data_IF_151879515108
#
_entry.id   IF_151879515108
#
_cell.length_a   1.000
_cell.length_b   1.000
_cell.length_c   1.000
_cell.angle_alpha   90.00
_cell.angle_beta   90.00
_cell.angle_gamma   90.00
#
_symmetry.space_group_name_H-M   'P 1'
#
loop_
_entity.id
_entity.type
_entity.pdbx_description
1 polymer ?
#
# COMPACT_ATOMS: atom_id res chain seq x y z
N UNK A 1 5.11 -32.19 -10.13
CA UNK A 1 4.63 -31.28 -9.28
C UNK A 1 6.16 -30.02 -9.39
N UNK A 2 6.25 -28.82 -9.96
CA UNK A 2 6.92 -27.75 -10.37
C UNK A 2 6.86 -26.87 -9.10
N UNK A 3 7.85 -27.14 -7.48
CA UNK A 3 7.76 -26.64 -6.68
C UNK A 3 8.18 -25.28 -6.91
N UNK A 4 7.19 -24.37 -5.82
CA UNK A 4 7.61 -23.47 -5.38
C UNK A 4 8.80 -22.70 -5.44
N UNK A 5 8.76 -21.34 -6.44
CA UNK A 5 10.15 -21.58 -6.87
C UNK A 5 10.94 -20.33 -5.34
N UNK A 6 12.03 -20.84 -4.98
CA UNK A 6 12.45 -19.75 -3.49
C UNK A 6 14.41 -19.95 -4.08
N UNK A 7 14.54 -18.96 -3.16
CA UNK A 7 15.98 -17.84 -2.85
C UNK A 7 16.80 -18.35 -1.62
N UNK A 8 17.56 -18.59 -1.63
CA UNK A 8 18.57 -18.88 -0.89
C UNK A 8 19.62 -17.44 -0.53
N UNK A 9 19.74 -16.64 0.22
CA UNK A 9 20.15 -15.07 0.03
C UNK A 9 21.23 -15.49 1.97
N UNK A 10 22.49 -14.28 1.66
CA UNK A 10 23.15 -14.08 3.15
C UNK A 10 23.71 -15.60 3.30
N UNK A 11 24.73 -15.40 4.06
CA UNK A 11 24.78 -14.20 5.32
C UNK A 11 25.62 -12.76 4.83
N UNK A 12 25.07 -11.80 5.37
CA UNK A 12 25.46 -10.90 4.47
C UNK A 12 26.40 -9.68 6.16
N UNK A 13 26.99 -9.05 5.52
CA UNK A 13 27.78 -7.91 6.83
C UNK A 13 27.80 -7.33 7.12
N UNK A 14 27.58 -5.83 5.21
CA UNK A 14 27.27 -4.73 5.48
C UNK A 14 26.26 -4.88 4.39
N UNK A 15 25.75 -3.17 4.49
CA UNK A 15 24.58 -2.58 3.48
C UNK A 15 25.60 -1.74 3.02
N UNK A 16 25.50 -1.48 1.85
CA UNK A 16 26.24 0.50 0.90
C UNK A 16 25.45 0.28 0.06
N UNK A 17 25.25 1.84 -0.30
CA UNK A 17 24.94 2.49 -1.17
C UNK A 17 24.01 3.04 -1.93
N UNK A 18 23.18 3.13 -2.97
CA UNK A 18 22.16 4.24 -3.37
C UNK A 18 21.09 3.66 -4.02
N UNK A 19 19.89 3.68 -4.25
CA UNK A 19 18.85 3.19 -5.00
C UNK A 19 17.74 3.79 -5.08
N UNK A 20 17.43 3.72 -6.74
CA UNK A 20 15.99 4.61 -6.73
C UNK A 20 14.91 3.71 -6.81
N UNK A 21 14.04 4.30 -5.78
CA UNK A 21 12.72 3.58 -5.67
C UNK A 21 11.74 3.35 -6.63
N UNK A 22 10.88 2.45 -6.70
CA UNK A 22 9.90 2.35 -7.63
C UNK A 22 8.95 3.22 -7.37
N UNK A 23 7.71 3.63 -8.45
CA UNK A 23 6.44 4.75 -7.99
C UNK A 23 6.19 4.14 -7.48
N UNK A 24 5.24 4.39 -5.79
CA UNK A 24 4.46 4.42 -5.05
C UNK A 24 3.43 3.52 -5.83
N UNK A 25 2.90 2.93 -5.11
CA UNK A 25 1.77 1.91 -5.35
C UNK A 25 0.25 2.45 -5.50
N UNK A 26 0.30 2.73 -4.20
CA UNK A 26 -0.60 3.59 -3.54
C UNK A 26 -1.35 5.12 -4.30
N UNK A 27 0.05 5.93 -4.95
CA UNK A 27 -0.25 6.94 -5.70
C UNK A 27 -0.81 6.56 -7.17
N UNK A 28 -0.05 5.47 -7.47
CA UNK A 28 0.07 5.33 -8.81
C UNK A 28 -1.63 4.62 -9.47
N UNK A 29 -2.19 4.28 -8.42
CA UNK A 29 -3.45 3.46 -8.69
C UNK A 29 -4.33 4.46 -8.87
N UNK A 30 -4.36 5.14 -7.64
CA UNK A 30 -5.24 6.35 -7.65
C UNK A 30 -5.04 7.42 -8.77
N UNK A 31 -4.14 7.86 -8.60
CA UNK A 31 -2.95 8.52 -10.34
C UNK A 31 -3.81 8.34 -11.58
N UNK A 32 -3.92 6.94 -11.75
CA UNK A 32 -4.44 6.12 -13.00
C UNK A 32 -5.95 6.37 -13.12
N UNK A 33 -6.97 6.14 -12.14
CA UNK A 33 -8.28 6.28 -11.85
C UNK A 33 -8.35 7.64 -11.88
N UNK A 34 -7.55 8.51 -11.35
CA UNK A 34 -7.97 10.02 -11.40
C UNK A 34 -7.77 10.81 -12.82
N UNK A 35 -6.82 10.13 -13.40
CA UNK A 35 -6.36 10.64 -15.14
C UNK A 35 -7.66 10.03 -15.99
N UNK A 36 -7.93 9.24 -15.61
CA UNK A 36 -9.10 8.05 -16.35
C UNK A 36 -10.42 8.92 -16.60
N UNK A 37 -10.27 9.80 -15.21
CA UNK A 37 -11.52 9.91 -14.76
C UNK A 37 -11.72 11.72 -15.42
N UNK A 38 -10.61 12.08 -15.44
CA UNK A 38 -10.08 13.55 -15.57
C UNK A 38 -10.85 14.23 -16.80
N UNK A 39 -11.12 15.41 -17.07
CA UNK A 39 -11.25 15.74 -18.68
C UNK A 39 -9.51 16.09 -18.84
N UNK A 40 -8.77 16.01 -20.38
CA UNK A 40 -7.90 16.28 -20.94
C UNK A 40 -7.00 15.07 -20.70
N UNK A 41 -6.08 14.82 -21.02
CA UNK A 41 -4.83 14.16 -21.21
C UNK A 41 -3.71 14.59 -19.89
N UNK A 42 -3.22 13.20 -19.51
CA UNK A 42 -2.69 12.99 -18.17
C UNK A 42 -1.15 12.53 -18.24
N UNK A 43 0.06 13.10 -18.48
CA UNK A 43 1.12 11.97 -18.45
C UNK A 43 1.59 11.62 -17.25
N UNK A 44 1.80 10.64 -16.47
CA UNK A 44 2.19 10.25 -15.72
C UNK A 44 3.55 9.57 -15.71
N UNK A 45 4.41 10.15 -14.24
CA UNK A 45 5.88 10.14 -14.73
C UNK A 45 6.07 9.21 -13.27
N UNK A 46 7.27 8.06 -13.76
CA UNK A 46 7.65 7.43 -12.72
C UNK A 46 6.64 6.21 -11.93
N UNK A 47 5.84 6.23 -12.97
CA UNK A 47 4.19 5.32 -12.63
C UNK A 47 4.94 3.56 -12.14
N UNK A 48 4.64 3.19 -11.38
CA UNK A 48 4.77 2.01 -10.72
C UNK A 48 4.60 0.66 -12.33
N UNK A 49 5.33 0.13 -12.32
CA UNK A 49 5.13 -1.04 -13.30
C UNK A 49 5.25 -2.38 -12.63
N UNK A 50 4.40 -3.01 -11.71
CA UNK A 50 3.77 -3.53 -11.38
C UNK A 50 2.58 -4.53 -11.42
N UNK A 51 2.37 -5.33 -10.76
CA UNK A 51 1.22 -6.59 -11.24
C UNK A 51 -0.17 -5.47 -10.41
N UNK A 52 0.24 -5.00 -9.30
CA UNK A 52 -1.21 -4.56 -8.98
C UNK A 52 -1.38 -2.86 -10.38
N UNK A 53 -0.17 -2.31 -10.76
CA UNK A 53 -0.72 -1.12 -11.75
C UNK A 53 -1.24 -1.79 -13.05
N UNK A 54 -0.88 -2.83 -13.36
CA UNK A 54 -1.13 -3.64 -14.33
C UNK A 54 -2.73 -4.22 -14.62
N UNK A 55 -3.06 -4.63 -13.40
CA UNK A 55 -4.28 -5.03 -14.02
C UNK A 55 -5.62 -3.78 -13.96
N UNK A 56 -4.72 -2.80 -12.87
CA UNK A 56 -5.46 -1.65 -13.24
C UNK A 56 -5.82 -0.60 -14.86
N UNK A 57 -4.54 -0.51 -15.29
CA UNK A 57 -4.14 0.10 -16.57
C UNK A 57 -5.06 -1.34 -17.76
N UNK A 58 -5.27 -2.27 -17.20
CA UNK A 58 -5.71 -3.07 -18.35
C UNK A 58 -7.32 -2.96 -18.37
N UNK A 59 -7.55 -2.78 -16.80
CA UNK A 59 -8.95 -2.50 -16.42
C UNK A 59 -9.75 -0.91 -17.78
N UNK A 60 -8.31 -0.19 -17.08
CA UNK A 60 -8.97 1.32 -17.76
C UNK A 60 -9.42 0.99 -19.24
N UNK A 61 -8.51 0.22 -20.11
CA UNK A 61 -8.02 -0.17 -21.40
C UNK A 61 -9.92 -0.98 -21.45
N UNK A 62 -9.68 -1.84 -21.04
CA UNK A 62 -11.18 -2.87 -21.25
C UNK A 62 -12.87 -1.75 -20.69
N UNK A 63 -12.09 -0.82 -20.35
CA UNK A 63 -13.50 0.72 -20.19
C UNK A 63 -13.69 1.49 -21.45
N UNK A 64 -12.49 1.25 -22.40
CA UNK A 64 -12.43 1.90 -23.57
C UNK A 64 -11.59 3.04 -23.65
N UNK A 65 -10.74 3.39 -21.99
CA UNK A 65 -9.96 4.32 -22.43
C UNK A 65 -8.11 4.06 -23.13
N UNK A 66 -8.02 5.17 -23.67
CA UNK A 66 -6.87 5.12 -23.77
C UNK A 66 -5.72 5.55 -23.10
N UNK A 67 -4.86 4.22 -22.53
CA UNK A 67 -4.22 4.33 -21.58
C UNK A 67 -2.75 3.79 -22.17
N UNK A 68 -1.63 4.63 -22.89
CA UNK A 68 -0.88 4.17 -23.32
C UNK A 68 1.07 4.29 -22.55
N UNK A 69 1.53 2.99 -22.62
CA UNK A 69 2.97 2.67 -21.89
C UNK A 69 3.97 3.10 -22.56
N UNK A 70 4.72 4.19 -22.15
CA UNK A 70 5.96 4.63 -22.67
C UNK A 70 7.25 3.97 -21.90
N UNK A 71 8.34 4.37 -22.76
CA UNK A 71 9.74 4.08 -21.94
C UNK A 71 9.95 4.95 -20.12
N UNK A 72 10.67 4.67 -19.67
CA UNK A 72 11.08 5.29 -18.74
C UNK A 72 10.21 5.51 -17.07
N UNK A 73 9.05 4.40 -17.34
CA UNK A 73 7.68 4.31 -16.61
C UNK A 73 6.92 5.43 -16.30
N UNK A 74 6.93 5.67 -17.82
CA UNK A 74 5.84 7.21 -18.19
C UNK A 74 4.64 6.14 -18.59
N UNK A 75 3.50 6.87 -18.05
CA UNK A 75 2.01 6.58 -18.68
C UNK A 75 1.49 7.27 -19.43
N UNK A 76 0.79 7.29 -20.12
CA UNK A 76 -0.27 8.70 -20.65
C UNK A 76 -1.74 8.06 -20.63
N UNK A 77 -2.72 8.78 -20.50
CA UNK A 77 -3.71 8.52 -20.07
C UNK A 77 -4.54 9.99 -20.88
N UNK A 78 -5.56 9.39 -21.54
CA UNK A 78 -6.55 10.17 -21.78
C UNK A 78 -7.61 10.05 -21.36
N UNK A 79 -8.11 11.20 -20.79
CA UNK A 79 -9.41 10.65 -19.54
C UNK A 79 -10.62 11.26 -20.11
N UNK A 80 -11.71 10.33 -19.83
CA UNK A 80 -13.15 10.08 -20.33
C UNK A 80 -14.08 11.57 -19.65
N UNK A 81 -13.55 12.63 -19.04
CA UNK A 81 -14.60 13.39 -18.39
C UNK A 81 -15.43 13.15 -17.62
N UNK A 82 -15.52 11.86 -16.84
CA UNK A 82 -16.39 11.58 -15.71
C UNK A 82 -17.09 10.69 -16.16
N UNK A 83 -17.46 9.85 -17.23
CA UNK A 83 -18.12 9.26 -17.73
C UNK A 83 -17.41 7.67 -18.64
N UNK A 84 -17.17 6.51 -18.28
CA UNK A 84 -16.31 5.36 -18.82
C UNK A 84 -17.03 4.84 -20.60
N UNK A 85 -16.25 4.91 -21.33
CA UNK A 85 -16.98 4.99 -22.73
C UNK A 85 -17.72 3.60 -22.74
N UNK A 86 -17.45 2.56 -22.11
CA UNK A 86 -17.84 0.96 -21.76
C UNK A 86 -19.14 0.90 -20.69
N UNK A 87 -19.97 0.20 -21.09
CA UNK A 87 -21.23 0.17 -19.98
C UNK A 87 -21.42 -1.29 -19.40
N UNK A 88 -20.85 -2.10 -20.04
CA UNK A 88 -20.64 -3.63 -20.01
C UNK A 88 -19.05 -4.17 -19.59
N UNK A 89 -18.81 -4.79 -18.75
CA UNK A 89 -17.68 -5.31 -18.71
C UNK A 89 -17.20 -6.00 -17.38
N UNK A 90 -16.13 -7.26 -17.81
CA UNK A 90 -16.10 -8.60 -16.65
C UNK A 90 -14.70 -8.04 -17.02
N UNK A 91 -14.21 -7.42 -15.10
CA UNK A 91 -12.90 -7.04 -14.85
C UNK A 91 -12.45 -7.54 -13.69
N UNK A 92 -11.10 -8.53 -14.23
CA UNK A 92 -10.35 -9.23 -13.39
C UNK A 92 -9.29 -8.46 -12.45
N UNK A 93 -9.22 -7.97 -11.60
CA UNK A 93 -8.24 -7.26 -10.42
C UNK A 93 -7.58 -7.86 -9.90
N UNK A 94 -7.00 -8.96 -10.08
CA UNK A 94 -5.98 -9.41 -9.00
C UNK A 94 -6.15 -9.72 -7.77
N UNK A 95 -5.03 -9.69 -7.10
CA UNK A 95 -5.30 -9.20 -5.89
C UNK A 95 -4.92 -7.90 -5.47
N UNK A 96 -5.22 -6.77 -6.17
CA UNK A 96 -4.97 -5.83 -6.16
C UNK A 96 -5.98 -4.46 -5.45
N UNK A 97 -6.16 -4.46 -4.04
CA UNK A 97 -7.26 -3.70 -3.49
C UNK A 97 -7.26 -2.41 -3.65
N UNK A 98 -5.88 -1.73 -3.66
CA UNK A 98 -5.92 -0.45 -3.92
C UNK A 98 -6.42 -0.04 -5.72
N UNK A 99 -6.87 -1.00 -6.35
CA UNK A 99 -7.48 -0.83 -7.84
C UNK A 99 -9.19 -1.27 -7.42
N UNK A 100 -9.73 -2.48 -6.85
CA UNK A 100 -11.11 -2.80 -6.90
C UNK A 100 -12.04 -1.76 -6.14
N UNK A 101 -11.42 -1.85 -5.09
CA UNK A 101 -12.27 -0.39 -4.60
C UNK A 101 -12.58 0.60 -4.72
N UNK A 102 -11.34 1.60 -5.13
CA UNK A 102 -11.50 2.67 -5.89
C UNK A 102 -12.77 2.33 -6.94
N UNK A 103 -11.78 1.67 -8.07
CA UNK A 103 -13.23 1.09 -9.92
C UNK A 103 -14.49 1.21 -9.41
N UNK A 104 -14.76 -0.17 -8.52
CA UNK A 104 -15.78 -0.38 -7.84
C UNK A 104 -16.74 0.87 -7.46
N UNK A 105 -16.45 1.90 -6.68
CA UNK A 105 -17.17 3.31 -6.07
C UNK A 105 -17.25 3.67 -7.47
N UNK A 106 -16.42 4.01 -8.71
CA UNK A 106 -16.72 5.11 -9.63
C UNK A 106 -17.33 4.60 -10.64
N UNK A 107 -17.54 3.45 -10.89
CA UNK A 107 -18.43 2.13 -11.58
C UNK A 107 -19.68 2.34 -11.18
N UNK A 108 -19.64 2.44 -9.92
CA UNK A 108 -21.19 2.47 -9.29
C UNK A 108 -22.32 3.98 -9.45
N UNK A 109 -21.21 4.07 -9.74
CA UNK A 109 -21.47 6.17 -10.05
C UNK A 109 -21.65 6.18 -11.94
N UNK A 110 -22.05 5.46 -12.42
CA UNK A 110 -21.72 5.50 -14.01
C UNK A 110 -22.94 4.87 -14.47
N UNK A 111 -24.00 4.24 -14.02
CA UNK A 111 -25.22 3.36 -14.77
C UNK A 111 -24.74 2.64 -15.34
N UNK A 112 -23.71 1.62 -15.91
CA UNK A 112 -23.48 0.57 -16.64
C UNK A 112 -23.71 -0.49 -15.43
N UNK A 113 -23.32 -1.82 -16.45
CA UNK A 113 -23.08 -3.73 -15.70
C UNK A 113 -22.11 -3.62 -15.77
N UNK A 114 -21.02 -4.15 -14.73
CA UNK A 114 -20.41 -4.44 -14.32
C UNK A 114 -20.03 -5.80 -13.61
N UNK A 115 -19.20 -6.68 -13.93
CA UNK A 115 -18.48 -7.52 -13.25
C UNK A 115 -16.91 -7.10 -12.33
N UNK A 116 -16.84 -7.49 -11.30
CA UNK A 116 -15.14 -6.95 -10.68
C UNK A 116 -15.17 -8.20 -9.82
N UNK A 117 -14.06 -8.99 -10.19
CA UNK A 117 -13.27 -10.54 -9.79
C UNK A 117 -11.34 -10.71 -8.92
N UNK A 118 -11.47 -11.58 -8.99
CA UNK A 118 -9.49 -10.98 -8.28
C UNK A 118 -9.52 -12.84 -8.72
N UNK A 119 -8.19 -13.16 -8.16
CA UNK A 119 -7.79 -14.14 -7.44
C UNK A 119 -8.71 -14.96 -6.05
N UNK A 120 -8.22 -15.60 -5.73
CA UNK A 120 -8.69 -16.88 -4.30
C UNK A 120 -8.74 -15.41 -3.04
N UNK A 121 -7.63 -15.16 -2.60
CA UNK A 121 -7.36 -14.06 -1.79
C UNK A 121 -8.34 -13.19 -1.96
N UNK A 122 -8.43 -12.70 -3.34
CA UNK A 122 -9.27 -11.44 -3.55
C UNK A 122 -10.87 -11.65 -2.89
N UNK A 123 -11.18 -12.66 -2.64
CA UNK A 123 -12.79 -13.41 -2.43
C UNK A 123 -12.62 -13.53 -1.23
N UNK A 124 -11.86 -13.28 -0.41
CA UNK A 124 -11.34 -13.25 0.93
C UNK A 124 -11.14 -11.74 1.58
N UNK A 125 -10.60 -10.82 0.92
CA UNK A 125 -10.96 -9.66 1.29
C UNK A 125 -12.11 -8.82 1.65
N UNK A 126 -12.34 -8.40 2.71
CA UNK A 126 -13.62 -7.78 2.78
C UNK A 126 -13.83 -6.28 1.49
N UNK A 127 -15.17 -6.29 1.58
CA UNK A 127 -15.56 -4.79 0.29
C UNK A 127 -17.17 -4.23 0.92
N UNK A 128 -17.43 -5.24 1.94
CA UNK A 128 -18.76 -5.06 2.41
C UNK A 128 -19.20 -3.40 3.02
N UNK A 129 -18.22 -2.99 3.96
CA UNK A 129 -17.99 -1.70 4.29
C UNK A 129 -18.42 -0.09 2.67
N UNK A 130 -17.79 -0.73 1.86
CA UNK A 130 -17.54 0.14 0.56
C UNK A 130 -19.17 -0.11 -0.14
N UNK A 131 -19.21 -0.77 0.36
CA UNK A 131 -20.74 -1.57 -0.75
C UNK A 131 -22.23 -1.39 -0.04
N UNK A 132 -22.34 -1.28 1.18
CA UNK A 132 -22.90 -0.96 1.92
C UNK A 132 -23.22 1.12 1.89
N UNK A 133 -22.03 1.63 2.17
CA UNK A 133 -21.67 2.88 1.62
C UNK A 133 -22.40 3.76 0.48
N UNK A 134 -21.93 2.99 -0.32
CA UNK A 134 -22.23 3.17 -2.53
C UNK A 134 -24.25 2.73 -2.28
N UNK A 135 -24.39 2.08 -1.28
CA UNK A 135 -26.61 1.49 -1.53
C UNK A 135 -27.11 2.57 -0.45
N UNK A 136 -26.17 3.33 0.11
CA UNK A 136 -26.64 4.43 0.46
C UNK A 136 -27.24 5.94 -0.02
N UNK A 137 -26.33 5.22 -1.31
CA UNK A 137 -26.43 6.41 -2.33
C UNK A 137 -27.11 5.87 -4.04
N UNK A 138 -28.22 4.81 -3.39
CA UNK A 138 -29.06 4.02 -4.62
C UNK A 138 -28.28 2.90 -5.61
N UNK A 139 -26.80 2.54 -5.12
CA UNK A 139 -25.79 1.61 -5.89
C UNK A 139 -26.72 0.60 -5.86
N UNK A 140 -26.69 -0.42 -7.05
CA UNK A 140 -27.27 -1.74 -6.94
C UNK A 140 -26.05 -2.51 -7.26
N UNK A 141 -25.55 -3.28 -6.51
CA UNK A 141 -24.07 -4.10 -5.64
C UNK A 141 -24.80 -5.70 -5.53
N UNK A 142 -24.50 -6.37 -6.63
CA UNK A 142 -24.52 -8.07 -5.90
C UNK A 142 -23.61 -8.50 -5.49
N UNK A 143 -23.68 -9.82 -4.75
CA UNK A 143 -22.53 -10.31 -4.57
C UNK A 143 -22.67 -11.75 -4.99
N UNK A 144 -21.65 -12.07 -5.52
CA UNK A 144 -21.80 -13.20 -6.42
C UNK A 144 -22.08 -14.74 -5.27
N UNK A 145 -20.64 -14.65 -4.91
CA UNK A 145 -20.08 -15.98 -3.96
C UNK A 145 -20.56 -15.53 -2.60
N UNK A 146 -19.75 -15.03 -1.68
CA UNK A 146 -19.67 -15.18 -0.30
C UNK A 146 -19.99 -13.38 -0.13
N UNK A 147 -21.27 -13.50 0.68
CA UNK A 147 -21.69 -11.75 1.03
C UNK A 147 -20.56 -10.90 1.81
N UNK A 148 -20.62 -9.85 1.25
CA UNK A 148 -19.45 -9.25 1.54
C UNK A 148 -17.90 -8.91 1.18
N UNK A 149 -18.06 -9.86 -0.08
CA UNK A 149 -16.86 -10.01 -0.71
C UNK A 149 -16.25 -10.46 -1.78
N UNK A 150 -16.03 -10.06 -2.88
CA UNK A 150 -16.16 -10.38 -4.16
C UNK A 150 -15.79 -12.05 -4.42
N UNK A 151 -16.23 -11.67 -5.82
CA UNK A 151 -16.72 -11.12 -6.68
C UNK A 151 -18.34 -10.60 -6.57
N UNK A 152 -18.12 -9.76 -7.55
CA UNK A 152 -19.02 -8.91 -7.11
C UNK A 152 -19.91 -8.05 -8.98
N UNK A 153 -21.40 -7.89 -8.73
CA UNK A 153 -21.88 -7.21 -9.96
C UNK A 153 -22.62 -5.70 -9.70
N UNK A 154 -21.97 -4.60 -10.47
CA UNK A 154 -22.72 -3.57 -10.42
C UNK A 154 -23.79 -3.51 -10.94
N UNK A 155 -24.72 -3.07 -10.80
CA UNK A 155 -25.83 -3.14 -11.92
C UNK A 155 -26.41 -1.51 -12.31
N UNK A 156 -27.04 -1.07 -13.68
CA UNK A 156 -27.10 0.06 -13.73
C UNK A 156 -28.43 0.47 -13.20
N UNK A 157 -28.20 1.83 -12.19
CA UNK A 157 -29.20 2.20 -11.03
C UNK A 157 -29.08 4.05 -11.17
N UNK A 158 -30.20 4.57 -10.65
CA UNK A 158 -29.74 5.53 -10.47
C UNK A 158 -29.52 6.20 -9.53
N UNK A 159 -27.91 7.19 -9.30
CA UNK A 159 -27.81 7.80 -7.95
C UNK A 159 -28.29 8.41 -7.52
N UNK A 160 -29.02 8.62 -6.40
CA UNK A 160 -29.21 9.63 -5.53
C UNK A 160 -28.45 9.83 -4.20
N UNK A 161 -28.37 11.40 -3.99
CA UNK A 161 -27.66 11.09 -2.35
C UNK A 161 -29.05 12.00 -1.98
N UNK A 162 -29.13 11.73 -0.73
CA UNK A 162 -30.37 12.19 -0.45
C UNK A 162 -29.94 12.80 1.10
N UNK A 163 -28.56 12.03 1.91
CA UNK A 163 -28.59 11.99 3.66
C UNK A 163 -26.81 12.02 3.40
N UNK A 164 -26.72 12.13 4.57
CA UNK A 164 -24.92 12.04 4.76
C UNK A 164 -24.69 10.57 4.37
N UNK A 165 -23.73 10.42 4.12
CA UNK A 165 -23.28 8.84 3.77
C UNK A 165 -22.17 8.41 5.22
N UNK A 166 -22.69 7.44 5.54
CA UNK A 166 -22.14 7.19 6.41
C UNK A 166 -20.89 5.36 6.11
N UNK A 167 -19.24 5.40 6.62
CA UNK A 167 -19.14 4.56 6.12
C UNK A 167 -18.02 3.94 7.29
N UNK A 168 -17.63 2.89 7.78
CA UNK A 168 -16.54 2.32 8.77
C UNK A 168 -15.13 2.52 8.35
N UNK A 169 -14.63 3.80 9.47
CA UNK A 169 -13.11 3.76 9.29
C UNK A 169 -12.39 2.73 9.78
N UNK A 170 -12.89 1.69 10.71
CA UNK A 170 -12.13 0.74 11.58
C UNK A 170 -11.64 0.01 11.00
N UNK A 171 -11.92 -0.54 9.46
CA UNK A 171 -11.69 -1.98 9.07
C UNK A 171 -10.56 -1.56 7.49
N UNK A 172 -10.69 -0.61 7.01
CA UNK A 172 -10.03 -0.21 6.06
C UNK A 172 -9.99 1.03 5.57
N UNK A 173 -9.41 1.97 5.28
CA UNK A 173 -9.25 3.38 4.72
C UNK A 173 -9.94 3.46 2.90
N UNK A 174 -9.44 2.02 2.59
CA UNK A 174 -9.81 2.17 0.87
C UNK A 174 -11.29 2.02 0.74
N UNK A 175 -11.86 2.24 1.83
CA UNK A 175 -13.34 2.28 1.60
C UNK A 175 -13.58 3.66 1.57
N UNK A 176 -13.22 4.54 2.43
CA UNK A 176 -13.36 5.79 2.47
C UNK A 176 -12.26 6.60 0.88
N UNK A 177 -11.37 5.77 1.01
CA UNK A 177 -11.04 6.53 -0.10
C UNK A 177 -11.45 6.22 -1.88
N UNK A 178 -12.32 5.05 -1.36
CA UNK A 178 -13.02 4.83 -3.31
C UNK A 178 -14.56 5.69 -3.11
N UNK A 179 -14.63 6.05 -1.37
CA UNK A 179 -16.52 7.30 -1.73
C UNK A 179 -15.48 8.66 -2.12
N UNK A 180 -14.39 8.65 -1.38
CA UNK A 180 -13.96 10.34 -1.86
C UNK A 180 -13.80 10.30 -3.01
N UNK A 181 -13.00 9.36 -3.56
CA UNK A 181 -13.14 9.54 -5.28
C UNK A 181 -14.04 9.57 -5.98
N UNK A 182 -14.80 8.94 -5.64
CA UNK A 182 -16.27 8.44 -7.12
C UNK A 182 -17.46 9.38 -6.49
N UNK A 183 -17.84 10.07 -5.15
CA UNK A 183 -19.05 11.00 -4.91
C UNK A 183 -19.28 11.99 -5.80
N UNK A 184 -17.61 12.77 -5.98
CA UNK A 184 -17.56 14.18 -6.52
C UNK A 184 -18.38 13.79 -8.14
N UNK A 185 -17.84 13.28 -8.69
CA UNK A 185 -18.84 12.40 -10.05
C UNK A 185 -20.47 13.06 -10.24
N UNK A 186 -20.95 12.39 -9.05
CA UNK A 186 -22.49 12.92 -9.05
C UNK A 186 -22.77 13.86 -7.98
N UNK A 187 -22.58 14.52 -7.12
CA UNK A 187 -22.78 15.30 -5.96
C UNK A 187 -23.19 17.01 -6.70
N UNK A 188 -24.28 16.82 -6.57
CA UNK A 188 -25.07 17.99 -7.31
C UNK A 188 -25.05 19.43 -6.33
N UNK A 189 -25.08 18.74 -4.79
CA UNK A 189 -24.93 19.58 -3.76
C UNK A 189 -23.76 18.86 -2.93
N UNK A 190 -22.99 19.98 -1.94
CA UNK A 190 -22.23 19.62 -1.05
C UNK A 190 -22.74 17.69 -0.64
N UNK A 191 -21.56 16.60 -0.58
CA UNK A 191 -22.01 15.62 0.18
C UNK A 191 -20.80 15.60 1.58
N UNK A 192 -21.73 15.00 2.68
CA UNK A 192 -21.19 14.86 3.95
C UNK A 192 -20.54 13.48 3.65
N UNK A 193 -19.60 12.94 4.12
CA UNK A 193 -19.66 11.88 4.72
C UNK A 193 -18.80 11.81 6.37
N UNK A 194 -19.84 10.36 6.75
CA UNK A 194 -19.47 10.52 8.65
C UNK A 194 -18.50 9.12 8.67
N UNK A 195 -17.80 9.32 9.29
CA UNK A 195 -16.80 7.75 9.91
C UNK A 195 -17.61 7.36 10.98
N UNK A 196 -18.01 5.68 10.55
CA UNK A 196 -18.31 4.76 11.56
C UNK A 196 -17.43 4.18 12.75
N UNK A 197 -16.80 4.76 13.84
CA UNK A 197 -15.59 4.04 14.64
C UNK A 197 -14.25 5.23 14.45
N UNK A 198 -13.21 4.36 14.86
CA UNK A 198 -11.83 5.54 14.46
C UNK A 198 -11.22 4.65 13.18
N UNK A 199 -10.63 6.53 12.67
CA UNK A 199 -10.22 6.12 10.89
C UNK A 199 -8.45 5.52 11.24
N UNK A 200 -8.44 4.12 10.59
CA UNK A 200 -7.27 3.71 10.77
C UNK A 200 -6.38 3.73 9.76
N UNK A 201 -5.48 3.83 9.25
CA UNK A 201 -4.35 3.87 8.74
C UNK A 201 -4.70 5.81 7.11
N UNK A 202 -4.70 7.00 8.27
CA UNK A 202 -5.27 7.87 8.04
C UNK A 202 -4.40 8.48 7.05
N UNK A 203 -2.68 8.28 6.79
CA UNK A 203 -2.19 8.69 5.90
C UNK A 203 -2.38 8.42 4.12
N UNK A 204 -2.99 7.35 4.00
CA UNK A 204 -3.80 7.02 2.35
C UNK A 204 -4.28 7.88 2.63
N UNK A 205 -5.53 8.17 3.36
CA UNK A 205 -6.33 9.30 3.20
C UNK A 205 -6.06 10.89 2.69
N UNK A 206 -5.50 10.92 3.39
CA UNK A 206 -4.25 12.63 3.19
C UNK A 206 -3.80 12.29 1.87
N UNK A 207 -3.03 11.05 1.33
CA UNK A 207 -2.59 10.96 -0.23
C UNK A 207 -3.93 11.28 -1.43
N UNK A 208 -4.88 10.18 -0.70
CA UNK A 208 -6.05 10.81 -1.78
C UNK A 208 -6.89 12.11 -1.96
N UNK A 209 -6.40 12.96 -0.73
CA UNK A 209 -7.54 14.01 -0.74
C UNK A 209 -6.15 15.22 -1.55
N UNK A 210 -4.81 15.22 -1.54
CA UNK A 210 -3.55 15.72 -2.20
C UNK A 210 -4.25 15.69 -3.20
N UNK A 211 -3.92 14.25 -3.78
CA UNK A 211 -4.36 13.74 -5.67
C UNK A 211 -5.37 14.35 -5.95
N UNK A 212 -6.93 14.23 -5.04
CA UNK A 212 -7.83 14.98 -5.44
C UNK A 212 -7.68 16.33 -5.72
N UNK A 213 -7.10 17.49 -5.39
CA UNK A 213 -6.74 18.69 -4.91
C UNK A 213 -6.03 18.64 -6.07
N UNK A 214 -4.69 17.73 -6.84
CA UNK A 214 -4.38 18.47 -8.06
C UNK A 214 -4.92 17.69 -9.44
N UNK A 215 -6.37 17.37 -9.47
CA UNK A 215 -7.25 17.44 -10.72
C UNK A 215 -8.47 18.29 -10.10
N UNK A 216 -8.26 19.18 -9.09
CA UNK A 216 -9.30 20.20 -8.84
C UNK A 216 -10.08 20.11 -8.03
N UNK A 217 -10.85 18.52 -7.40
CA UNK A 217 -10.96 18.34 -6.30
C UNK A 217 -10.82 18.61 -4.88
N UNK A 218 -11.03 19.61 -4.08
CA UNK A 218 -10.81 19.78 -2.72
C UNK A 218 -11.86 19.90 -2.14
N UNK A 219 -12.03 18.27 -0.62
CA UNK A 219 -12.53 18.14 -0.11
C UNK A 219 -11.84 18.99 1.25
N UNK A 220 -13.08 19.56 2.00
CA UNK A 220 -13.00 19.93 3.25
C UNK A 220 -13.18 18.56 4.60
N UNK A 221 -12.59 19.17 5.30
CA UNK A 221 -12.45 18.39 6.42
C UNK A 221 -12.68 19.17 7.72
N UNK A 222 -13.80 19.23 8.04
CA UNK A 222 -14.64 19.94 9.39
C UNK A 222 -14.04 19.21 10.42
N UNK A 223 -13.33 17.91 10.65
CA UNK A 223 -13.02 17.62 11.60
C UNK A 223 -12.60 16.20 11.44
N UNK A 224 -11.63 15.46 12.14
CA UNK A 224 -11.49 13.87 12.22
C UNK A 224 -12.41 12.85 11.84
N UNK A 225 -13.68 12.70 11.91
CA UNK A 225 -14.98 11.45 11.65
C UNK A 225 -15.32 12.10 10.28
N UNK A 226 -15.28 13.44 10.05
CA UNK A 226 -16.09 13.86 8.40
C UNK A 226 -15.57 14.75 7.68
N UNK A 227 -15.83 14.29 6.12
CA UNK A 227 -15.44 14.76 4.73
C UNK A 227 -17.02 15.50 3.94
N UNK A 228 -16.43 16.62 3.69
CA UNK A 228 -17.46 16.90 2.59
C UNK A 228 -16.83 17.55 1.40
N UNK A 229 -17.78 16.67 0.34
CA UNK A 229 -17.14 16.76 -1.10
C UNK A 229 -17.85 17.54 -1.58
N UNK A 230 -17.44 18.84 -2.57
CA UNK A 230 -17.73 19.94 -2.82
C UNK A 230 -19.01 19.49 -4.34
N UNK A 231 -20.38 20.07 -4.13
CA UNK A 231 -20.76 20.32 -5.54
C UNK A 231 -19.56 19.87 -6.98
N UNK A 232 -20.30 19.60 -7.64
CA UNK A 232 -20.15 19.96 -9.10
C UNK A 232 -20.10 21.15 -9.92
N UNK A 233 -19.26 21.27 -10.57
CA UNK A 233 -19.34 22.59 -11.05
C UNK A 233 -19.51 22.27 -12.36
N UNK A 234 -19.34 20.94 -12.92
CA UNK A 234 -19.20 20.83 -14.36
C UNK A 234 -19.76 19.29 -14.39
N UNK A 235 -20.00 18.63 -15.61
CA UNK A 235 -19.88 17.00 -16.00
C UNK A 235 -18.27 16.77 -15.92
N UNK A 236 -17.43 17.40 -16.41
CA UNK A 236 -16.13 17.00 -15.83
C UNK A 236 -15.63 17.28 -14.49
N UNK A 237 -15.74 16.89 -13.25
CA UNK A 237 -15.43 17.72 -12.03
C UNK A 237 -13.92 17.48 -12.15
N UNK A 238 -13.18 16.12 -13.02
CA UNK A 238 -11.87 16.04 -12.64
C UNK A 238 -11.23 16.61 -13.67
N UNK A 239 -10.05 17.42 -13.59
CA UNK A 239 -9.38 18.48 -14.45
C UNK A 239 -7.85 17.53 -14.26
N UNK A 240 -7.19 17.14 -15.80
CA UNK A 240 -6.04 17.00 -16.14
C UNK A 240 -5.12 18.08 -15.42
N UNK A 241 -3.49 17.91 -14.55
CA UNK A 241 -2.96 18.68 -14.55
C UNK A 241 -1.81 18.68 -15.39
N UNK A 242 -2.12 17.78 -16.40
CA UNK A 242 -1.25 17.66 -17.52
C UNK A 242 0.14 16.59 -17.65
N UNK A 243 0.79 17.10 -16.54
CA UNK A 243 2.10 16.23 -16.14
C UNK A 243 1.78 15.80 -14.50
N UNK A 244 2.08 14.75 -14.07
CA UNK A 244 2.08 14.32 -12.29
C UNK A 244 3.18 13.20 -12.10
N UNK A 245 3.98 13.71 -11.21
CA UNK A 245 5.20 12.88 -11.25
C UNK A 245 4.57 12.19 -10.30
N UNK A 246 5.10 10.41 -10.03
CA UNK A 246 4.73 9.72 -9.04
C UNK A 246 6.13 10.23 -7.89
N UNK A 247 5.66 9.56 -6.68
CA UNK A 247 6.99 9.63 -5.70
C UNK A 247 7.03 8.43 -6.01
N UNK A 248 8.42 7.84 -5.30
CA UNK A 248 9.04 6.89 -4.85
C UNK A 248 8.20 5.92 -3.73
N UNK A 249 8.12 5.18 -3.54
CA UNK A 249 7.60 3.99 -2.69
C UNK A 249 7.98 3.96 -1.52
N UNK A 250 7.15 5.11 -0.49
CA UNK A 250 8.09 5.19 0.77
C UNK A 250 8.17 4.09 1.89
N UNK A 251 7.09 2.66 1.32
CA UNK A 251 6.89 2.05 2.02
C UNK A 251 8.12 0.33 1.98
N UNK A 252 8.22 0.78 0.21
CA UNK A 252 9.63 0.09 -0.15
C UNK A 252 10.82 1.09 -0.09
N UNK A 253 10.97 2.33 0.32
CA UNK A 253 12.08 2.65 1.46
C UNK A 253 12.55 2.20 2.69
N UNK A 254 11.59 1.55 3.26
CA UNK A 254 11.30 0.83 4.86
C UNK A 254 12.56 -0.45 4.57
N UNK A 255 12.45 -1.08 3.76
CA UNK A 255 13.41 -2.34 3.56
C UNK A 255 14.91 -1.18 3.43
N UNK A 256 15.41 -0.69 2.46
CA UNK A 256 16.96 -0.49 2.28
C UNK A 256 17.29 0.95 3.36
N UNK A 257 16.33 1.63 3.69
CA UNK A 257 16.68 2.52 5.28
C UNK A 257 17.19 1.36 6.42
N UNK A 258 16.23 0.32 6.64
CA UNK A 258 16.61 -0.77 7.67
C UNK A 258 18.14 -1.62 7.47
N UNK A 259 18.40 -1.52 6.14
CA UNK A 259 19.63 -2.37 5.69
C UNK A 259 20.84 -1.02 5.69
N UNK A 260 20.51 -0.12 5.92
CA UNK A 260 21.74 1.57 6.50
C UNK A 260 21.53 1.27 7.53
N UNK A 261 20.80 0.91 8.59
CA UNK A 261 20.69 0.74 10.12
C UNK A 261 21.71 -0.73 10.55
N UNK A 262 21.55 -1.56 9.62
CA UNK A 262 21.56 -2.74 10.22
C UNK A 262 23.37 -3.20 9.78
N UNK A 263 23.31 -2.92 8.43
CA UNK A 263 24.56 -3.08 7.49
C UNK A 263 25.44 -1.78 8.06
N UNK A 264 25.57 -1.02 8.50
CA UNK A 264 26.45 0.20 8.93
C UNK A 264 26.68 0.94 8.00
N UNK A 265 25.79 1.21 6.57
CA UNK A 265 25.56 2.37 5.96
C UNK A 265 26.70 2.63 5.38
N UNK A 266 26.82 3.74 4.74
CA UNK A 266 25.38 4.58 4.61
C UNK A 266 24.76 3.71 3.64
N UNK A 267 23.20 3.81 3.36
CA UNK A 267 22.55 3.26 2.53
C UNK A 267 21.37 4.85 2.20
N UNK A 268 21.36 4.97 1.08
CA UNK A 268 20.46 5.88 0.94
C UNK A 268 19.30 5.97 -0.51
N UNK A 269 18.31 6.14 -0.39
CA UNK A 269 16.79 5.62 -0.77
C UNK A 269 16.98 7.41 -1.81
N UNK A 270 16.65 6.95 -2.86
CA UNK A 270 15.94 8.14 -3.47
C UNK A 270 14.55 8.14 -4.42
N UNK A 271 13.97 9.14 -4.66
CA UNK A 271 12.88 9.16 -5.00
C UNK A 271 12.04 9.87 -4.13
N UNK A 272 12.11 9.57 -2.86
CA UNK A 272 11.11 9.70 -1.58
C UNK A 272 11.93 10.71 -0.65
N UNK A 273 11.59 11.78 0.23
CA UNK A 273 12.16 12.55 0.97
C UNK A 273 11.13 13.06 2.23
N UNK A 274 11.95 14.37 2.93
CA UNK A 274 10.95 15.04 3.77
C UNK A 274 9.81 15.77 3.53
N UNK A 275 9.48 15.90 2.43
CA UNK A 275 8.01 16.68 1.90
C UNK A 275 7.25 15.55 1.10
N UNK A 276 7.79 14.11 1.52
CA UNK A 276 6.61 13.24 0.56
C UNK A 276 5.23 12.86 1.22
N UNK A 277 4.34 13.23 0.44
CA UNK A 277 3.06 12.80 0.84
C UNK A 277 2.45 11.63 1.29
N UNK A 278 3.51 10.91 1.68
CA UNK A 278 3.51 9.44 1.97
C UNK A 278 3.45 9.34 3.73
N UNK A 279 2.44 8.86 4.16
CA UNK A 279 2.91 8.30 5.96
C UNK A 279 3.94 7.57 6.01
N UNK A 280 4.14 6.43 4.92
CA UNK A 280 5.36 5.73 5.66
C UNK A 280 6.45 6.11 5.53
N UNK A 281 7.02 7.47 5.22
CA UNK A 281 8.11 8.37 5.39
C UNK A 281 8.92 8.20 6.86
N UNK A 282 7.61 8.56 7.98
CA UNK A 282 7.64 8.17 8.95
C UNK A 282 8.52 7.01 9.45
N UNK A 283 8.70 6.13 8.73
CA UNK A 283 9.68 4.87 8.78
C UNK A 283 10.68 5.44 9.16
N UNK A 284 11.62 6.38 8.79
CA UNK A 284 12.96 7.00 8.80
C UNK A 284 12.60 7.42 10.28
N UNK A 285 11.83 8.26 11.21
CA UNK A 285 11.63 9.01 12.64
C UNK A 285 11.22 7.68 13.54
N UNK A 286 10.55 6.69 13.27
CA UNK A 286 10.82 5.40 13.95
C UNK A 286 12.23 4.69 13.99
N UNK A 287 12.74 4.78 13.08
CA UNK A 287 14.46 4.07 13.13
C UNK A 287 15.33 4.86 13.71
N UNK A 288 15.13 6.01 13.43
CA UNK A 288 16.01 7.16 14.86
C UNK A 288 15.59 6.89 16.15
N UNK A 289 14.70 6.31 16.46
CA UNK A 289 14.04 6.18 17.83
C UNK A 289 14.77 4.98 18.47
N UNK A 290 14.65 3.69 17.15
CA UNK A 290 15.46 2.54 17.34
C UNK A 290 17.27 3.26 17.32
N UNK A 291 17.81 4.14 17.55
CA UNK A 291 19.18 4.47 17.74
C UNK A 291 19.58 4.99 16.19
N UNK A 292 19.04 4.61 15.06
CA UNK A 292 19.83 5.08 13.86
C UNK A 292 20.63 6.59 13.29
N UNK A 293 20.94 6.45 12.73
CA UNK A 293 21.66 7.42 12.33
C UNK A 293 21.12 8.28 10.57
N UNK A 294 19.88 9.36 10.80
CA UNK A 294 19.17 9.57 9.75
C UNK A 294 19.21 10.64 9.21
N UNK A 295 19.75 11.47 7.79
CA UNK A 295 19.57 12.27 7.21
C UNK A 295 18.93 12.13 5.93
N UNK A 296 17.90 13.42 5.97
CA UNK A 296 17.25 13.48 4.50
C UNK A 296 17.40 15.01 3.81
N UNK A 297 17.24 14.65 2.79
CA UNK A 297 17.10 16.09 1.69
C UNK A 297 14.86 16.26 1.43
N UNK A 298 15.12 16.89 0.11
CA UNK A 298 13.68 16.71 -0.73
C UNK A 298 13.37 15.78 -0.95
N UNK A 299 14.07 15.04 -1.84
CA UNK A 299 13.98 13.75 -2.27
C UNK A 299 14.48 12.68 -2.39
N UNK A 300 15.18 12.53 -0.92
CA UNK A 300 16.27 11.09 -0.59
C UNK A 300 16.14 10.80 0.70
N UNK A 301 16.12 9.83 1.28
CA UNK A 301 16.52 10.07 2.99
C UNK A 301 17.66 8.53 2.93
N UNK A 302 18.85 8.83 3.93
CA UNK A 302 19.92 8.04 3.91
C UNK A 302 20.02 7.66 5.56
N UNK A 303 20.41 6.39 5.86
CA UNK A 303 20.91 5.53 7.24
C UNK A 303 22.26 5.35 6.93
N UNK A 304 22.80 5.34 7.87
CA UNK A 304 24.40 5.33 8.25
C UNK A 304 24.41 4.31 9.42
N UNK A 305 24.46 3.65 9.95
CA UNK A 305 24.34 2.53 10.64
C UNK A 305 23.49 3.38 12.12
N UNK A 306 23.82 2.89 13.09
CA UNK A 306 23.70 3.34 14.96
C UNK A 306 24.54 4.10 15.49
N UNK A 307 23.63 4.64 16.64
CA UNK A 307 24.40 5.69 17.45
C UNK A 307 24.96 5.10 18.61
N UNK A 308 24.23 4.18 19.42
CA UNK A 308 24.65 3.50 20.27
C UNK A 308 26.27 2.91 20.28
N UNK A 309 26.97 2.38 21.33
CA UNK A 309 27.97 1.93 21.44
C UNK A 309 28.31 0.35 21.15
N UNK A 310 26.86 -0.18 21.62
CA UNK A 310 27.19 -1.54 21.14
C UNK A 310 26.45 -1.93 19.75
N UNK A 311 26.40 -1.36 18.55
CA UNK A 311 26.54 -1.12 17.48
C UNK A 311 24.92 -1.72 17.12
N UNK A 312 23.93 -2.03 18.03
CA UNK A 312 22.58 -2.48 18.02
C UNK A 312 21.48 -1.06 17.74
N UNK A 313 20.56 -2.27 17.54
CA UNK A 313 19.09 -1.29 17.73
C UNK A 313 18.53 -1.28 18.80
N UNK A 314 17.87 -0.14 19.08
CA UNK A 314 17.27 -0.14 20.78
C UNK A 314 15.61 -0.78 20.44
N UNK A 315 15.82 -1.86 21.01
CA UNK A 315 14.13 -2.06 21.42
C UNK A 315 12.92 -0.95 21.95
N UNK A 316 11.92 -0.81 20.64
CA UNK A 316 10.85 0.52 21.15
C UNK A 316 9.42 0.11 21.51
N UNK A 317 8.40 0.91 21.87
CA UNK A 317 7.62 1.01 21.72
C UNK A 317 6.49 2.28 20.94
N UNK A 318 5.65 1.77 19.60
CA UNK A 318 5.23 2.61 18.95
C UNK A 318 3.68 2.42 18.54
N UNK A 319 3.07 3.15 18.25
CA UNK A 319 2.24 3.53 17.24
C UNK A 319 2.43 3.59 16.24
N UNK A 320 1.61 2.47 15.31
CA UNK A 320 2.02 2.32 14.18
C UNK A 320 1.07 2.71 12.93
N UNK A 321 0.19 3.64 13.69
CA UNK A 321 -0.94 4.17 12.65
C UNK A 321 -0.41 4.93 11.67
N UNK A 322 0.63 5.46 11.76
CA UNK A 322 0.94 6.70 10.33
C UNK A 322 1.79 5.51 9.42
N UNK A 323 2.26 4.83 10.24
CA UNK A 323 3.36 3.57 9.15
C UNK A 323 2.61 2.27 8.79
N UNK A 324 1.30 1.75 8.11
CA UNK A 324 0.61 1.00 9.06
C UNK A 324 1.56 0.00 7.97
N UNK A 325 2.18 -0.15 6.44
CA UNK A 325 2.53 -0.90 6.26
C UNK A 325 4.13 -0.83 6.24
N UNK A 326 4.71 0.31 6.35
CA UNK A 326 6.36 -0.02 6.86
C UNK A 326 6.98 -0.46 8.39
N UNK A 327 6.22 -0.44 8.84
CA UNK A 327 5.84 -1.19 10.54
C UNK A 327 5.95 -2.51 10.13
N UNK A 328 6.08 -3.62 8.84
CA UNK A 328 5.90 -4.46 9.39
C UNK A 328 8.38 -4.87 9.39
N UNK A 329 8.61 -3.95 8.64
CA UNK A 329 10.22 -3.83 8.72
C UNK A 329 10.86 -3.71 10.16
N UNK A 330 9.96 -2.80 10.66
CA UNK A 330 10.28 -2.68 12.27
C UNK A 330 10.51 -4.44 13.02
N UNK A 331 9.27 -5.15 12.52
CA UNK A 331 9.38 -6.39 13.25
C UNK A 331 9.94 -7.49 13.15
N UNK A 332 11.33 -6.99 11.48
CA UNK A 332 12.06 -7.83 11.42
C UNK A 332 13.48 -7.04 11.61
N UNK A 333 13.91 -5.66 11.73
CA UNK A 333 14.10 -5.02 12.52
C UNK A 333 14.63 -5.34 13.87
N UNK A 334 13.86 -5.61 14.79
CA UNK A 334 13.59 -5.82 16.19
C UNK A 334 14.54 -6.99 16.37
N UNK A 335 14.70 -8.27 15.45
CA UNK A 335 16.08 -9.24 15.63
C UNK A 335 17.49 -8.53 15.95
N UNK A 336 17.50 -7.67 15.64
CA UNK A 336 18.83 -6.34 15.89
C UNK A 336 18.89 -5.63 16.83
N UNK A 337 17.77 -5.92 18.16
CA UNK A 337 17.48 -4.41 18.90
C UNK A 337 17.85 -5.73 19.98
N UNK A 338 18.28 -4.38 21.45
CA UNK A 338 18.69 -4.86 22.64
C UNK A 338 16.87 -4.46 23.14
N UNK A 339 16.75 -5.43 23.84
CA UNK A 339 15.26 -5.43 24.05
C UNK A 339 14.18 -6.08 23.25
N UNK A 340 12.96 -5.09 23.64
CA UNK A 340 11.74 -5.54 23.02
C UNK A 340 11.44 -4.90 21.96
N UNK A 341 10.31 -4.88 20.70
CA UNK A 341 10.24 -3.80 19.80
C UNK A 341 8.45 -3.89 20.25
N UNK A 342 7.59 -3.57 20.95
CA UNK A 342 6.20 -3.49 20.44
C UNK A 342 5.53 -2.69 19.65
N UNK A 343 4.92 -2.79 18.58
CA UNK A 343 4.10 -1.86 17.48
C UNK A 343 3.00 -2.55 17.75
N UNK A 344 1.91 -1.18 18.21
CA UNK A 344 0.42 -1.35 17.95
C UNK A 344 -0.17 -0.81 16.96
N UNK A 345 -1.21 -0.79 17.36
CA UNK A 345 -2.80 -0.05 16.28
C UNK A 345 -2.08 -0.57 14.86
N UNK A 346 -1.91 -1.88 14.80
CA UNK A 346 -1.67 -3.11 13.62
C UNK A 346 -2.95 -3.55 13.13
N UNK A 347 -3.91 -3.44 13.52
CA UNK A 347 -5.30 -4.45 13.43
C UNK A 347 -5.83 -4.70 12.01
N UNK A 348 -5.18 -3.38 11.14
CA UNK A 348 -5.53 -3.45 9.74
C UNK A 348 -4.53 -4.87 9.26
N UNK A 349 -3.51 -5.20 9.36
CA UNK A 349 -2.81 -6.20 9.16
C UNK A 349 -3.54 -7.79 9.04
N UNK A 350 -4.24 -7.58 9.82
CA UNK A 350 -5.60 -9.10 9.77
C UNK A 350 -6.42 -9.08 8.61
N UNK A 351 -6.36 -7.82 7.61
CA UNK A 351 -7.36 -8.42 6.55
C UNK A 351 -6.41 -7.82 5.04
N UNK A 352 -4.94 -7.72 5.09
CA UNK A 352 -4.41 -7.41 4.07
C UNK A 352 -4.00 -8.82 3.41
N UNK A 353 -2.97 -8.55 2.39
CA UNK A 353 -2.46 -9.60 1.60
C UNK A 353 -3.04 -10.77 2.30
N UNK A 354 -2.51 -10.69 3.31
CA UNK A 354 -2.19 -11.83 4.45
C UNK A 354 -2.71 -11.79 5.74
N UNK A 355 -3.30 -12.44 6.70
CA UNK A 355 -3.08 -11.70 8.07
C UNK A 355 -1.83 -12.04 8.78
N UNK A 356 -1.24 -10.37 8.21
CA UNK A 356 0.47 -10.34 8.67
C UNK A 356 1.03 -10.35 10.10
N UNK A 357 0.07 -10.14 10.82
CA UNK A 357 0.51 -10.29 12.51
C UNK A 357 0.71 -12.01 12.37
N UNK A 358 -0.39 -12.96 12.35
CA UNK A 358 0.09 -14.60 12.14
C UNK A 358 1.31 -14.42 11.10
N UNK A 359 1.21 -14.10 10.50
CA UNK A 359 2.39 -14.67 9.49
C UNK A 359 4.02 -14.23 9.67
N UNK A 360 3.93 -12.92 10.37
CA UNK A 360 4.98 -12.57 10.77
C UNK A 360 5.68 -13.28 11.94
N UNK A 361 4.50 -13.18 12.88
CA UNK A 361 4.79 -13.59 14.33
C UNK A 361 5.22 -15.59 13.89
N UNK A 362 4.59 -16.27 13.27
CA UNK A 362 5.44 -17.47 12.83
C UNK A 362 6.71 -17.43 12.60
N UNK A 363 6.70 -16.75 11.32
CA UNK A 363 8.09 -16.52 10.64
C UNK A 363 9.30 -16.30 11.19
N UNK A 364 8.62 -15.25 12.11
CA UNK A 364 9.82 -14.54 13.20
C UNK A 364 10.42 -15.52 13.91
N UNK A 365 9.41 -16.65 14.33
CA UNK A 365 9.42 -17.65 15.77
C UNK A 365 10.57 -18.87 15.20
N UNK A 366 10.24 -19.30 13.46
CA UNK A 366 11.44 -19.92 12.86
C UNK A 366 12.79 -19.53 12.78
N UNK A 367 13.11 -18.13 12.96
CA UNK A 367 14.48 -17.46 12.65
C UNK A 367 15.31 -17.68 14.59
N UNK A 368 14.21 -17.92 15.66
CA UNK A 368 14.44 -18.30 16.77
C UNK A 368 14.03 -16.87 17.76
N UNK A 369 13.44 -15.82 16.99
CA UNK A 369 12.48 -15.08 17.82
C UNK A 369 11.67 -15.12 18.76
N UNK A 370 11.44 -14.42 20.20
CA UNK A 370 10.57 -14.45 21.09
C UNK A 370 9.55 -13.68 20.30
N UNK A 371 8.18 -13.92 19.86
CA UNK A 371 6.75 -13.24 19.78
C UNK A 371 5.45 -13.47 20.43
N UNK A 372 5.49 -12.78 20.91
CA UNK A 372 4.13 -12.76 21.35
C UNK A 372 3.13 -11.81 20.29
N UNK A 373 1.90 -11.79 20.41
CA UNK A 373 1.20 -11.37 19.15
C UNK A 373 -0.75 -11.21 19.68
N UNK A 374 -1.28 -10.45 19.51
CA UNK A 374 -2.52 -9.92 20.04
C UNK A 374 -3.32 -9.67 18.50
N UNK A 375 -4.60 -9.23 18.81
CA UNK A 375 -5.66 -8.51 17.23
C UNK A 375 -4.98 -7.27 17.17
N UNK A 376 -4.23 -6.42 17.83
CA UNK A 376 -4.15 -5.37 17.36
C UNK A 376 -2.09 -5.13 17.20
N UNK A 377 -1.37 -5.89 18.05
CA UNK A 377 -0.28 -5.48 18.25
C UNK A 377 0.93 -6.86 18.28
N UNK A 378 2.03 -6.39 18.50
CA UNK A 378 3.10 -7.41 17.78
C UNK A 378 4.33 -7.20 18.94
N UNK A 379 4.76 -7.88 19.93
CA UNK A 379 5.95 -7.58 20.52
C UNK A 379 6.68 -8.73 19.76
N UNK A 380 8.27 -8.21 19.88
CA UNK A 380 9.19 -9.52 18.80
C UNK A 380 10.23 -8.84 19.70
N UNK A 381 11.52 -9.76 20.58
CA UNK A 381 12.69 -9.70 20.99
C UNK A 381 13.64 -10.29 20.07
N UNK A 382 14.70 -10.26 20.02
CA UNK A 382 16.22 -10.49 19.45
C UNK A 382 16.16 -12.37 20.35
N UNK A 383 16.88 -13.25 18.93
CA UNK A 383 17.36 -14.35 19.90
C UNK A 383 18.42 -14.39 20.66
N UNK A 384 18.17 -14.65 22.48
CA UNK A 384 19.30 -14.85 23.09
C UNK A 384 20.88 -14.32 22.85
N UNK A 385 20.79 -15.67 22.24
CA UNK A 385 22.55 -15.92 21.87
C UNK A 385 22.92 -15.74 20.55
N UNK A 386 23.75 -15.65 19.43
CA UNK A 386 24.38 -15.64 18.29
C UNK A 386 24.03 -17.66 17.89
N UNK A 387 23.85 -18.91 19.01
CA UNK A 387 23.62 -20.14 19.11
C UNK A 387 21.82 -19.97 18.58
N UNK A 388 21.54 -19.31 19.12
CA UNK A 388 19.65 -19.66 18.91
C UNK A 388 19.30 -19.11 17.83
N UNK A 389 20.49 -18.35 17.11
CA UNK A 389 19.54 -17.52 15.74
C UNK A 389 19.84 -19.43 14.73
N UNK A 390 18.56 -19.43 13.91
CA UNK A 390 17.83 -20.45 13.35
C UNK A 390 17.92 -19.92 11.70
N UNK A 391 18.41 -21.41 10.91
CA UNK A 391 17.90 -21.12 9.55
C UNK A 391 16.85 -22.14 9.09
N UNK A 392 15.51 -21.95 9.21
CA UNK A 392 14.59 -23.45 8.74
C UNK A 392 14.95 -23.88 7.39
N UNK A 393 15.10 -24.84 7.18
CA UNK A 393 15.15 -25.88 6.15
C UNK A 393 13.88 -25.73 5.45
N UNK A 394 12.75 -25.31 5.75
CA UNK A 394 11.78 -25.59 5.13
C UNK A 394 11.15 -24.01 4.72
N UNK A 395 12.32 -22.90 5.06
CA UNK A 395 12.24 -21.47 4.55
C UNK A 395 11.59 -20.87 5.16
N UNK A 396 11.19 -19.82 4.73
CA UNK A 396 10.32 -18.18 5.26
C UNK A 396 9.40 -18.03 4.03
N UNK A 397 8.12 -18.33 4.53
CA UNK A 397 7.07 -18.40 3.91
C UNK A 397 6.17 -16.90 3.58
N UNK A 398 5.78 -16.63 2.50
CA UNK A 398 6.26 -15.31 2.41
C UNK A 398 4.08 -15.23 2.10
N UNK A 399 3.54 -16.44 1.86
CA UNK A 399 1.77 -16.18 1.86
C UNK A 399 1.49 -15.13 0.82
N UNK A 400 2.24 -15.28 -0.49
CA UNK A 400 1.87 -14.60 -1.62
C UNK A 400 1.72 -12.98 -1.37
N UNK A 401 2.54 -12.43 -0.07
CA UNK A 401 2.84 -11.18 0.46
C UNK A 401 4.23 -10.64 0.35
N UNK A 402 3.97 -10.07 -0.87
CA UNK A 402 5.71 -8.91 -1.40
C UNK A 402 6.14 -8.38 -0.10
N UNK A 403 5.53 -7.87 1.07
CA UNK A 403 6.11 -7.33 2.12
C UNK A 403 7.18 -8.68 2.97
N UNK A 404 6.27 -9.91 3.24
CA UNK A 404 6.73 -10.93 3.92
C UNK A 404 8.27 -11.09 3.22
N UNK A 405 8.17 -11.03 1.85
CA UNK A 405 9.71 -11.59 1.04
C UNK A 405 10.47 -10.25 1.66
N UNK A 406 10.21 -8.92 1.06
CA UNK A 406 11.40 -8.05 1.54
C UNK A 406 11.39 -8.05 3.01
N UNK A 407 10.80 -7.66 3.90
CA UNK A 407 10.96 -7.72 5.44
C UNK A 407 12.40 -8.58 5.91
N UNK A 408 11.77 -10.21 5.02
CA UNK A 408 12.45 -11.24 6.21
C UNK A 408 14.17 -11.52 5.10
N UNK A 409 14.19 -10.58 3.83
CA UNK A 409 15.41 -10.53 3.17
C UNK A 409 16.49 -9.79 4.48
N UNK A 410 15.95 -8.47 5.53
CA UNK A 410 17.02 -7.97 6.29
C UNK A 410 17.65 -9.02 7.58
N UNK A 411 16.82 -10.06 7.29
CA UNK A 411 17.19 -11.13 8.65
C UNK A 411 18.78 -11.74 8.06
N UNK A 412 18.86 -11.43 6.69
CA UNK A 412 20.44 -12.33 6.46
C UNK A 412 21.39 -11.33 6.68
N UNK A 413 21.32 -10.14 7.42
CA UNK A 413 22.19 -9.60 7.89
C UNK A 413 22.47 -10.03 9.32
N UNK A 414 21.99 -11.00 9.38
CA UNK A 414 22.04 -11.96 10.81
C UNK A 414 23.02 -12.92 10.52
N UNK A 415 23.41 -13.95 11.47
CA UNK A 415 25.21 -14.90 11.63
C UNK A 415 24.13 -16.14 9.72
N UNK A 416 22.96 -16.69 9.83
CA UNK A 416 22.95 -17.39 8.83
C UNK A 416 22.20 -16.84 7.38
N UNK A 417 22.19 -18.12 6.52
CA UNK A 417 21.76 -17.87 5.52
C UNK A 417 20.14 -18.07 5.70
N UNK A 418 19.40 -17.55 4.66
CA UNK A 418 17.75 -17.48 4.57
C UNK A 418 17.30 -17.51 3.53
N UNK A 419 16.53 -19.26 3.43
CA UNK A 419 15.74 -19.77 2.39
C UNK A 419 14.62 -18.68 2.49
N UNK A 420 14.13 -18.37 1.20
CA UNK A 420 13.00 -17.48 1.39
C UNK A 420 11.97 -18.40 0.29
N UNK A 421 10.75 -19.01 0.54
CA UNK A 421 9.57 -19.38 -0.64
C UNK A 421 9.06 -17.96 -1.04
N UNK A 422 8.83 -18.83 -2.21
CA UNK A 422 8.04 -17.66 -3.45
C UNK A 422 8.61 -15.87 -3.72
N UNK A 423 10.02 -16.02 -3.68
CA UNK A 423 10.64 -14.45 -3.77
C UNK A 423 9.88 -13.62 -4.83
N UNK A 424 9.23 -14.55 -5.78
CA UNK A 424 8.58 -13.73 -7.21
C UNK A 424 7.10 -12.90 -6.83
N UNK A 425 6.51 -13.35 -5.52
CA UNK A 425 5.76 -12.60 -5.09
C UNK A 425 6.25 -10.87 -4.73
N UNK A 426 7.28 -10.75 -4.85
CA UNK A 426 7.72 -8.77 -4.73
C UNK A 426 6.99 -8.19 -6.39
N UNK A 427 6.74 -9.06 -7.34
CA UNK A 427 5.98 -8.58 -8.73
C UNK A 427 5.04 -7.59 -7.92
N UNK A 428 4.92 -8.02 -7.13
CA UNK A 428 3.09 -6.98 -6.90
C UNK A 428 3.68 -5.41 -6.75
N UNK A 429 4.94 -5.59 -5.67
CA UNK A 429 5.03 -3.92 -5.73
C UNK A 429 6.67 -3.78 -6.21
N UNK A 430 7.42 -4.36 -6.40
CA UNK A 430 9.25 -4.07 -6.52
C UNK A 430 9.60 -5.23 -7.35
N UNK A 431 9.09 -5.30 -9.16
CA UNK A 431 9.52 -6.50 -9.46
C UNK A 431 10.91 -6.81 -9.65
N UNK A 432 12.26 -5.68 -9.16
CA UNK A 432 13.15 -6.04 -8.99
C UNK A 432 13.87 -6.09 -7.66
N UNK A 433 13.21 -6.26 -6.42
CA UNK A 433 13.65 -6.31 -5.58
C UNK A 433 15.09 -6.65 -5.28
N UNK A 434 14.96 -8.06 -5.74
CA UNK A 434 15.96 -9.08 -4.97
C UNK A 434 17.73 -8.30 -6.00
N UNK A 435 17.31 -7.88 -7.13
CA UNK A 435 18.53 -7.38 -7.98
C UNK A 435 19.04 -6.31 -7.44
N UNK A 436 17.93 -5.36 -6.69
CA UNK A 436 18.60 -4.55 -6.24
C UNK A 436 18.82 -4.39 -4.78
N UNK A 437 18.54 -5.70 -4.28
CA UNK A 437 18.90 -5.80 -2.75
C UNK A 437 20.30 -6.24 -3.02
N UNK A 438 21.13 -6.78 -3.96
CA UNK A 438 22.29 -7.59 -3.96
C UNK A 438 22.93 -6.32 -4.25
N UNK A 439 22.93 -5.50 -4.78
CA UNK A 439 23.55 -4.21 -5.03
C UNK A 439 23.51 -3.76 -4.19
N UNK A 440 23.27 -3.68 -2.69
CA UNK A 440 23.35 -3.14 -1.84
C UNK A 440 23.91 -4.03 -0.56
N UNK A 441 23.89 -5.24 -0.33
CA UNK A 441 24.20 -6.33 0.37
C UNK A 441 25.72 -6.83 0.16
N UNK A 442 26.34 -7.24 1.07
CA UNK A 442 27.93 -7.87 0.81
C UNK A 442 28.23 -8.90 2.12
#
# INVERSE_FOLDING_TARGET
MSGIPDITIGPFTRAQGSIVLPGSKSISNRALLLAALASGTTTLKNLLDADDTQVMRNALRQLGLSVTDQENHVCVVEGCGGQFPVREADLFMGNAGTAIRPLTAALAMQGGNYRLSGVARMHERPIRDLVDGLRQVGAKIDYELQKGYPPIKILAADIEIKDVVKVRGDVSSQFLTALLMALPLVAQEPVRIELIGELISRPYIDITLKLMARFGVNVACPDSQSFVIPAKTSDAVYKSPGNLSVEGDASSASYFLALGALGTGPVRVLGVGKDSIQGDVAFADALALMGAKITAGEDWIEVSGVKNASGKLNGITLDCTQIPDAAMTLAVAALFAEGQTRLNNIASWRVKETDRIAAMAKELKKIGAIVEEGADYIVVQAPAALGDWKSPSEGIDTYDDHRMAMCFSLATLGPNTLKINDPNCVAKTFPTYFTEFAKIVS
#
